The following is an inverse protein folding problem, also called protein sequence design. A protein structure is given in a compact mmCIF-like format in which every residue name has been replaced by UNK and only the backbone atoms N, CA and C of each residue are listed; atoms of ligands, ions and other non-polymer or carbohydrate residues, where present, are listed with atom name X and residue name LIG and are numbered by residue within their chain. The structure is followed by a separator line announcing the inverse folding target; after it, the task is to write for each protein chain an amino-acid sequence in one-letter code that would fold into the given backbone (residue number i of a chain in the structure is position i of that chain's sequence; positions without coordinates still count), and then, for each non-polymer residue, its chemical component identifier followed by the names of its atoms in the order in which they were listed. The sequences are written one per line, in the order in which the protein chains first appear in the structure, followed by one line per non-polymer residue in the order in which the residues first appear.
data_IF_239273455668
#
_entry.id   IF_239273455668
#
_cell.length_a   1.000
_cell.length_b   1.000
_cell.length_c   1.000
_cell.angle_alpha   90.00
_cell.angle_beta   90.00
_cell.angle_gamma   90.00
#
_symmetry.space_group_name_H-M   'P 1'
#
loop_
_entity.id
_entity.type
_entity.pdbx_description
1 polymer ?
#
# COMPACT_ATOMS: atom_id res chain seq x y z
N UNK A 1 11.03 -43.74 -22.17
CA UNK A 1 10.14 -43.31 -22.45
C UNK A 1 9.65 -42.23 -21.50
N UNK A 2 9.36 -42.84 -20.37
CA UNK A 2 8.60 -41.85 -18.92
C UNK A 2 10.01 -40.84 -18.31
N UNK A 3 10.96 -41.10 -19.26
CA UNK A 3 12.12 -39.82 -18.66
C UNK A 3 11.86 -38.67 -19.54
N UNK A 4 11.52 -39.15 -21.32
CA UNK A 4 11.41 -38.17 -22.08
C UNK A 4 9.90 -37.38 -21.50
N UNK A 5 8.87 -38.01 -21.34
CA UNK A 5 7.76 -37.24 -20.86
C UNK A 5 7.66 -36.30 -19.46
N UNK A 6 8.92 -36.72 -18.87
CA UNK A 6 8.55 -35.86 -17.51
C UNK A 6 9.57 -34.81 -18.07
N UNK A 7 10.72 -34.95 -18.80
CA UNK A 7 11.41 -33.42 -19.45
C UNK A 7 10.28 -32.91 -20.67
N UNK A 8 9.04 -33.09 -21.30
CA UNK A 8 8.13 -32.65 -21.69
C UNK A 8 7.91 -31.95 -20.90
N UNK A 9 6.86 -32.02 -19.92
CA UNK A 9 6.00 -32.10 -18.81
C UNK A 9 7.04 -31.10 -18.37
N UNK A 10 8.13 -31.11 -17.61
CA UNK A 10 8.90 -29.64 -16.91
C UNK A 10 9.24 -28.38 -17.92
N UNK A 11 9.21 -28.59 -19.33
CA UNK A 11 9.41 -27.69 -20.53
C UNK A 11 8.27 -26.81 -20.32
N UNK A 12 7.60 -27.42 -20.81
CA UNK A 12 5.79 -26.95 -20.42
C UNK A 12 5.09 -26.27 -19.63
N UNK A 13 6.03 -27.16 -18.60
CA UNK A 13 5.17 -26.17 -16.99
C UNK A 13 6.16 -24.55 -17.07
N UNK A 14 7.42 -24.79 -17.09
CA UNK A 14 8.65 -23.57 -17.56
C UNK A 14 8.01 -22.90 -18.19
N UNK A 15 7.48 -23.35 -19.59
CA UNK A 15 6.87 -22.03 -20.11
C UNK A 15 5.42 -21.68 -19.79
N UNK A 16 4.76 -22.38 -19.31
CA UNK A 16 3.16 -21.59 -19.08
C UNK A 16 3.77 -20.64 -17.44
N UNK A 17 4.44 -21.34 -16.99
CA UNK A 17 4.71 -19.93 -15.73
C UNK A 17 5.24 -18.77 -15.60
N UNK A 18 6.14 -18.76 -16.92
CA UNK A 18 7.01 -17.70 -17.51
C UNK A 18 6.10 -16.79 -18.01
N UNK A 19 4.50 -17.30 -18.38
CA UNK A 19 3.59 -16.70 -18.76
C UNK A 19 2.60 -15.68 -17.86
N UNK A 20 2.17 -17.04 -17.29
CA UNK A 20 1.01 -16.75 -16.43
C UNK A 20 1.69 -15.77 -15.09
N UNK A 21 3.10 -15.90 -14.88
CA UNK A 21 3.37 -14.91 -13.62
C UNK A 21 3.61 -13.62 -13.80
N UNK A 22 4.20 -13.32 -14.88
CA UNK A 22 4.04 -11.49 -15.16
C UNK A 22 2.70 -11.25 -15.15
N UNK A 23 1.58 -11.84 -16.17
CA UNK A 23 -0.08 -11.49 -15.72
C UNK A 23 -0.41 -11.54 -14.80
N UNK A 24 -0.40 -12.54 -13.54
CA UNK A 24 -0.89 -12.26 -12.49
C UNK A 24 -0.47 -11.12 -11.80
N UNK A 25 0.90 -11.13 -11.92
CA UNK A 25 1.45 -9.53 -11.01
C UNK A 25 1.14 -8.19 -11.82
N UNK A 26 1.05 -8.19 -13.38
CA UNK A 26 0.26 -7.17 -13.41
C UNK A 26 -1.15 -6.59 -13.54
N UNK A 27 -2.31 -7.59 -13.55
CA UNK A 27 -3.30 -7.92 -12.95
C UNK A 27 -3.40 -7.47 -11.66
N UNK A 28 -2.67 -7.56 -10.73
CA UNK A 28 -2.71 -7.36 -9.14
C UNK A 28 -2.14 -5.73 -9.42
N UNK A 29 -1.27 -5.24 -9.81
CA UNK A 29 -0.62 -3.97 -9.75
C UNK A 29 -2.36 -3.06 -10.11
N UNK A 30 -2.80 -3.42 -11.53
CA UNK A 30 -3.98 -2.76 -11.99
C UNK A 30 -4.96 -2.65 -11.20
N UNK A 31 -5.34 -4.24 -10.21
CA UNK A 31 -6.69 -3.98 -9.31
C UNK A 31 -6.51 -3.09 -8.37
N UNK A 32 -5.11 -2.86 -7.82
CA UNK A 32 -4.79 -2.34 -6.75
C UNK A 32 -4.74 -0.86 -7.01
N UNK A 33 -4.79 -0.50 -8.16
CA UNK A 33 -4.77 1.13 -8.88
C UNK A 33 -6.09 1.40 -8.75
N UNK A 34 -6.91 0.52 -9.25
CA UNK A 34 -8.44 0.54 -9.39
C UNK A 34 -9.24 0.78 -7.91
N UNK A 35 -8.80 -0.28 -6.93
CA UNK A 35 -9.04 -0.44 -6.03
C UNK A 35 -8.59 0.97 -5.02
N UNK A 36 -7.37 1.43 -5.26
CA UNK A 36 -7.52 2.91 -4.50
C UNK A 36 -8.18 4.34 -4.96
N UNK A 37 -8.10 4.48 -6.07
CA UNK A 37 -9.04 5.09 -6.81
C UNK A 37 -10.72 5.19 -6.08
N UNK A 38 -11.43 3.54 -5.73
CA UNK A 38 -12.77 3.32 -5.29
C UNK A 38 -12.15 3.77 -3.72
N UNK A 39 -11.37 3.45 -2.97
CA UNK A 39 -11.07 3.93 -1.63
C UNK A 39 -11.57 5.80 -1.69
N UNK A 40 -10.94 6.26 -2.78
CA UNK A 40 -10.76 7.93 -2.48
C UNK A 40 -12.07 8.08 -3.08
N UNK A 41 -12.82 7.52 -3.51
CA UNK A 41 -14.18 7.95 -4.17
C UNK A 41 -15.01 7.74 -3.08
N UNK A 42 -14.74 6.84 -1.89
CA UNK A 42 -15.61 6.69 -0.62
C UNK A 42 -15.00 7.70 0.26
N UNK A 43 -14.54 8.40 -0.24
CA UNK A 43 -13.93 9.68 0.88
C UNK A 43 -14.17 10.79 0.70
N UNK A 44 -15.40 11.05 0.41
CA UNK A 44 -15.85 12.38 0.11
C UNK A 44 -16.07 12.99 1.19
N UNK A 45 -16.17 12.53 2.34
CA UNK A 45 -16.52 13.08 4.06
C UNK A 45 -15.43 12.58 4.75
N UNK A 46 -14.17 12.04 4.12
CA UNK A 46 -12.40 12.06 4.50
C UNK A 46 -12.12 10.61 4.74
N UNK A 47 -11.45 10.49 5.25
CA UNK A 47 -10.14 9.12 5.92
C UNK A 47 -10.23 9.62 7.47
N UNK A 48 -10.17 8.62 8.07
CA UNK A 48 -9.50 8.33 9.39
C UNK A 48 -8.18 8.00 9.47
N UNK A 49 -7.36 8.98 10.03
CA UNK A 49 -5.76 8.19 10.55
C UNK A 49 -5.37 8.19 11.65
N UNK A 50 -4.54 7.31 12.05
CA UNK A 50 -3.66 7.35 13.46
C UNK A 50 -2.16 7.47 13.57
N UNK A 51 -1.63 8.31 14.17
CA UNK A 51 -0.13 8.49 14.19
C UNK A 51 0.43 9.03 15.60
N UNK A 52 1.28 8.27 16.13
CA UNK A 52 1.78 8.75 17.56
C UNK A 52 0.41 8.98 18.65
N UNK A 53 -0.62 8.09 18.63
CA UNK A 53 -1.66 7.99 19.55
C UNK A 53 -2.29 9.63 19.06
N UNK A 54 -2.24 9.64 18.17
CA UNK A 54 -2.94 11.29 17.66
C UNK A 54 -4.03 10.50 16.41
N UNK A 55 -5.87 10.83 16.54
CA UNK A 55 -6.34 10.25 15.40
C UNK A 55 -6.59 11.70 14.58
N UNK A 56 -6.95 11.67 13.31
CA UNK A 56 -7.19 12.46 12.79
C UNK A 56 -8.22 12.35 11.66
N UNK A 57 -9.02 13.11 11.14
CA UNK A 57 -10.09 13.39 10.32
C UNK A 57 -9.12 13.82 8.81
N UNK A 58 -8.46 13.26 8.13
CA UNK A 58 -8.29 13.66 6.62
C UNK A 58 -9.17 14.02 5.50
N UNK A 59 -8.68 15.18 5.17
CA UNK A 59 -10.18 15.89 4.48
C UNK A 59 -9.17 16.45 3.29
N UNK A 60 -10.51 16.86 1.84
CA UNK A 60 -10.06 17.58 0.85
C UNK A 60 -8.92 16.96 0.56
N UNK A 61 -7.96 18.06 -0.03
CA UNK A 61 -6.33 17.24 -0.83
C UNK A 61 -5.76 16.53 -0.52
N UNK A 62 -5.46 16.25 1.14
CA UNK A 62 -4.52 15.66 1.54
C UNK A 62 -5.40 14.27 1.62
N UNK A 63 -6.16 13.77 1.20
CA UNK A 63 -6.84 12.45 0.46
C UNK A 63 -6.02 12.18 -0.42
N UNK A 64 -6.05 13.15 -1.74
CA UNK A 64 -5.25 12.57 -2.56
C UNK A 64 -3.79 12.72 -2.88
N UNK A 65 -3.48 13.05 -1.36
CA UNK A 65 -2.34 13.28 -1.02
C UNK A 65 -1.56 11.82 -0.67
N UNK A 66 -2.08 11.52 0.03
CA UNK A 66 -2.24 10.44 0.63
C UNK A 66 -1.99 9.42 -0.22
N UNK A 67 -3.33 9.00 -1.08
CA UNK A 67 -3.48 7.71 -2.07
C UNK A 67 -2.01 7.67 -2.86
N UNK A 68 -1.82 9.14 -3.74
CA UNK A 68 -0.39 9.30 -4.45
C UNK A 68 0.79 9.25 -3.73
N UNK A 69 0.61 8.99 -2.20
CA UNK A 69 1.92 8.57 -1.77
C UNK A 69 1.93 6.83 -1.81
N UNK A 70 0.90 6.41 -1.14
CA UNK A 70 0.16 4.75 -1.06
C UNK A 70 0.64 4.16 -2.79
N UNK A 71 0.48 5.08 -3.82
CA UNK A 71 0.54 4.59 -5.47
C UNK A 71 1.57 4.93 -5.78
N UNK A 72 2.69 4.80 -5.64
CA UNK A 72 3.75 5.33 -6.45
C UNK A 72 3.98 4.32 -7.57
N UNK A 73 4.45 4.29 -8.77
CA UNK A 73 4.70 3.06 -9.92
C UNK A 73 6.04 2.58 -9.46
N UNK A 74 6.82 2.85 -8.87
CA UNK A 74 7.77 2.58 -8.50
C UNK A 74 7.66 1.58 -6.92
N UNK A 75 6.84 1.49 -6.62
CA UNK A 75 6.45 0.55 -5.55
C UNK A 75 6.34 -1.25 -6.25
N UNK A 76 7.51 -1.66 -4.83
CA UNK A 76 7.86 -3.23 -5.30
C UNK A 76 7.00 -3.87 -4.13
N UNK A 77 6.14 -5.06 -4.58
CA UNK A 77 5.45 -5.82 -4.41
C UNK A 77 6.33 -7.01 -3.32
N UNK A 78 5.91 -6.99 -1.93
CA UNK A 78 6.42 -7.92 -1.35
C UNK A 78 5.08 -9.56 -1.00
N UNK A 79 6.18 -10.54 -0.79
CA UNK A 79 5.27 -11.88 -0.69
C UNK A 79 5.16 -12.48 0.89
N UNK A 80 5.69 -11.65 1.33
CA UNK A 80 5.56 -11.91 3.03
C UNK A 80 5.46 -10.65 3.85
N UNK A 81 4.63 -10.64 4.50
CA UNK A 81 4.66 -9.12 5.75
C UNK A 81 6.09 -8.86 5.77
N UNK A 82 6.20 -7.66 6.44
CA UNK A 82 7.52 -7.18 6.50
C UNK A 82 7.33 -7.10 8.35
N UNK A 83 8.65 -6.79 8.83
CA UNK A 83 8.64 -6.53 9.98
C UNK A 83 8.83 -4.89 10.37
N UNK A 84 8.10 -4.42 11.19
CA UNK A 84 7.73 -3.22 11.25
C UNK A 84 7.81 -2.47 12.65
N UNK A 85 8.45 -1.53 13.43
CA UNK A 85 8.43 -0.88 14.56
C UNK A 85 6.86 -0.35 14.64
N UNK A 86 5.75 -1.14 15.62
CA UNK A 86 4.33 -0.88 15.86
C UNK A 86 4.65 1.02 16.52
N UNK A 87 5.38 1.61 17.61
CA UNK A 87 5.29 2.91 17.69
C UNK A 87 5.93 3.39 16.49
N UNK A 88 6.41 2.93 15.36
CA UNK A 88 6.46 4.44 13.99
C UNK A 88 5.64 3.73 13.11
N UNK A 89 4.48 3.63 13.26
CA UNK A 89 3.06 2.79 12.18
C UNK A 89 2.24 3.75 12.39
N UNK A 90 2.04 4.46 11.13
CA UNK A 90 0.92 4.89 10.94
C UNK A 90 -0.32 4.46 10.39
N UNK A 91 -1.30 4.16 10.75
CA UNK A 91 -2.57 3.40 10.32
C UNK A 91 -4.04 4.52 9.22
N UNK A 92 -3.88 3.86 8.26
CA UNK A 92 -5.03 5.02 7.56
C UNK A 92 -6.23 3.86 7.38
N UNK A 93 -7.33 4.15 7.28
CA UNK A 93 -8.60 3.78 7.60
C UNK A 93 -9.70 4.45 6.74
N UNK A 94 -9.50 3.87 5.67
CA UNK A 94 -10.75 4.87 4.42
C UNK A 94 -12.27 4.00 4.93
N UNK A 95 -13.16 5.07 4.55
CA UNK A 95 -14.68 4.85 4.77
C UNK A 95 -15.31 3.55 4.61
N UNK A 96 -14.96 2.80 3.64
CA UNK A 96 -15.24 1.41 2.81
C UNK A 96 -14.39 0.29 3.70
N UNK A 97 -13.28 0.37 4.72
CA UNK A 97 -13.40 -0.42 5.49
C UNK A 97 -11.80 -0.45 5.11
N UNK A 98 -11.14 -0.24 4.07
CA UNK A 98 -9.75 -0.10 3.19
C UNK A 98 -8.88 0.55 4.78
N UNK A 99 -7.99 -0.40 5.00
CA UNK A 99 -6.80 0.22 6.03
C UNK A 99 -5.72 -0.40 5.46
N UNK A 100 -4.57 1.29 5.43
CA UNK A 100 -3.38 0.65 5.39
C UNK A 100 -2.28 0.96 5.78
N UNK A 101 -1.23 0.49 6.78
CA UNK A 101 -0.83 0.86 7.95
C UNK A 101 0.96 0.80 7.21
N UNK A 102 1.36 1.87 7.39
CA UNK A 102 2.71 2.55 6.82
C UNK A 102 4.12 2.36 7.71
N UNK A 103 5.02 1.91 7.55
CA UNK A 103 5.82 2.04 8.34
C UNK A 103 7.44 2.86 7.87
N UNK A 104 8.51 3.18 8.45
CA UNK A 104 9.63 3.57 7.89
C UNK A 104 10.46 1.97 8.00
N UNK A 105 11.23 1.41 7.06
CA UNK A 105 12.33 0.04 6.99
C UNK A 105 13.28 0.79 7.17
N UNK A 106 13.63 -0.09 8.86
CA UNK A 106 14.83 0.61 9.18
C UNK A 106 15.01 1.84 9.91
N UNK A 107 16.35 2.05 10.07
CA UNK A 107 16.51 3.88 10.55
C UNK A 107 17.17 4.87 9.73
N UNK A 108 16.91 4.63 8.47
CA UNK A 108 17.60 5.31 7.57
C UNK A 108 16.41 6.21 6.79
N UNK A 109 15.02 6.02 7.19
CA UNK A 109 13.85 6.17 6.83
C UNK A 109 13.57 6.14 5.31
N UNK A 110 14.36 6.14 4.22
CA UNK A 110 14.72 5.94 2.77
C UNK A 110 13.56 5.04 2.16
N UNK A 111 13.14 4.13 2.74
CA UNK A 111 12.37 3.32 2.38
C UNK A 111 10.83 3.09 3.87
N UNK A 112 9.78 3.03 2.65
CA UNK A 112 8.99 2.88 3.76
C UNK A 112 7.77 1.33 3.33
N UNK A 113 7.54 0.46 4.17
CA UNK A 113 6.79 -0.87 4.13
C UNK A 113 5.13 -0.22 4.14
N UNK A 114 4.00 -0.60 3.08
CA UNK A 114 2.77 -0.64 2.92
C UNK A 114 2.24 -1.72 3.40
N UNK A 115 1.65 -2.12 4.24
CA UNK A 115 0.37 -2.95 4.36
C UNK A 115 -1.02 -2.90 3.98
N UNK A 116 -1.57 -3.21 3.14
CA UNK A 116 -2.64 -3.38 2.15
C UNK A 116 -3.73 -4.55 3.06
N UNK A 117 -4.60 -3.71 3.41
CA UNK A 117 -5.99 -4.94 3.84
C UNK A 117 -7.33 -4.17 3.69
N UNK A 118 -8.14 -4.99 2.91
CA UNK A 118 -9.44 -4.63 2.51
C UNK A 118 -9.92 -6.50 1.83
N UNK A 119 -10.91 -6.13 2.83
CA UNK A 119 -11.75 -7.43 3.22
C UNK A 119 -10.93 -8.71 3.55
N UNK A 120 -11.16 -9.67 2.46
CA UNK A 120 -10.39 -11.00 2.92
C UNK A 120 -8.72 -10.62 2.06
N UNK A 121 -8.23 -9.63 1.82
CA UNK A 121 -7.08 -9.37 0.88
C UNK A 121 -6.08 -8.50 1.69
N UNK A 122 -5.15 -9.29 2.03
CA UNK A 122 -4.10 -8.69 2.30
C UNK A 122 -2.79 -8.28 1.22
N UNK A 123 -1.64 -7.07 1.20
CA UNK A 123 -0.56 -6.91 0.23
C UNK A 123 0.38 -5.90 0.89
N UNK A 124 1.49 -6.65 0.50
CA UNK A 124 2.34 -5.97 1.30
C UNK A 124 3.54 -5.12 -0.20
N UNK A 125 3.98 -4.12 0.21
CA UNK A 125 4.88 -3.38 -0.47
C UNK A 125 5.95 -2.95 0.39
N UNK A 126 6.97 -2.37 -0.59
CA UNK A 126 7.87 -1.03 0.11
C UNK A 126 7.98 -0.38 -1.09
N UNK A 127 8.38 0.99 -0.88
CA UNK A 127 8.43 2.14 -1.83
C UNK A 127 10.19 2.38 -0.90
N UNK A 128 11.05 2.89 -1.69
CA UNK A 128 12.11 3.78 -1.76
C UNK A 128 12.71 4.84 -2.41
N UNK A 129 12.93 5.58 -1.57
CA UNK A 129 13.40 7.06 -2.31
C UNK A 129 12.46 8.29 -2.27
N UNK A 130 11.24 8.02 -1.97
CA UNK A 130 9.99 9.05 -2.13
C UNK A 130 9.48 9.58 -0.77
N UNK A 131 10.35 9.17 0.21
CA UNK A 131 10.48 9.68 1.10
C UNK A 131 8.74 9.94 2.29
N UNK A 132 8.31 8.29 1.56
CA UNK A 132 6.70 7.98 1.74
C UNK A 132 6.53 8.51 2.88
N UNK A 133 7.10 7.66 4.13
CA UNK A 133 6.61 8.15 5.14
C UNK A 133 6.52 9.59 6.12
N UNK A 134 7.43 10.11 5.57
CA UNK A 134 7.50 11.69 5.81
C UNK A 134 6.08 12.19 5.35
N UNK A 135 6.07 12.32 4.03
CA UNK A 135 4.68 12.83 3.33
C UNK A 135 3.63 12.10 3.43
N UNK A 136 3.15 11.20 3.97
CA UNK A 136 1.86 10.37 4.94
C UNK A 136 2.04 11.05 6.21
N UNK A 137 2.90 11.54 7.03
CA UNK A 137 3.00 11.98 8.47
C UNK A 137 2.35 13.38 8.02
N UNK A 138 3.09 13.73 7.42
CA UNK A 138 2.79 15.32 7.10
C UNK A 138 1.08 15.63 6.45
N UNK A 139 0.76 14.46 5.68
CA UNK A 139 -0.39 14.65 4.86
C UNK A 139 -1.57 14.65 6.07
N UNK A 140 -1.50 13.67 7.25
CA UNK A 140 -1.96 13.42 8.36
C UNK A 140 -1.99 14.25 9.05
N UNK A 141 -1.03 14.74 9.31
CA UNK A 141 -1.05 15.74 10.66
C UNK A 141 -2.29 16.43 10.76
N UNK A 142 -2.35 17.31 11.87
CA UNK A 142 -3.13 18.68 12.15
C UNK A 142 -3.26 19.74 11.02
N UNK A 143 -1.99 20.05 10.98
CA UNK A 143 -1.69 21.62 9.13
C UNK A 143 -1.88 20.79 8.16
N UNK A 144 -1.52 19.63 7.84
CA UNK A 144 -1.93 18.71 6.79
C UNK A 144 -0.51 19.46 5.41
N UNK A 145 -1.03 19.10 4.47
CA UNK A 145 -0.28 19.37 3.46
C UNK A 145 -0.95 20.92 2.80
N UNK A 146 -1.99 20.57 2.24
CA UNK A 146 -3.11 21.51 1.38
C UNK A 146 -4.03 22.79 2.47
N UNK A 147 -4.41 21.80 3.54
CA UNK A 147 -5.59 22.58 4.37
C UNK A 147 -5.24 21.57 5.73
N UNK A 148 -5.82 22.28 6.79
CA UNK A 148 -6.12 21.57 8.28
C UNK A 148 -6.42 20.48 7.85
N UNK A 149 -6.48 19.43 8.92
CA UNK A 149 -7.28 18.23 9.14
C UNK A 149 -8.05 18.38 10.56
N UNK A 150 -8.88 17.49 10.60
CA UNK A 150 -9.86 17.64 12.10
C UNK A 150 -8.63 16.75 12.84
N UNK A 151 -8.64 17.20 14.27
CA UNK A 151 -8.28 16.31 14.80
C UNK A 151 -9.50 15.69 15.95
N UNK A 152 -9.36 14.11 16.00
CA UNK A 152 -11.17 13.10 16.35
C UNK A 152 -10.18 12.59 17.84
N UNK A 153 -11.22 12.57 19.17
CA UNK A 153 -10.45 11.47 19.57
C UNK A 153 -11.02 10.16 19.78
#
# INVERSE_FOLDING_TARGET
MKKIIIIIAVVMAVGLTAIIVPIALRYDSVQYEKNMLAHIMSSDDGLVAEYDGQKTLVVGRNINRVASTLSPATRKRLFRKPDFDPNQTVVITFPDGARFTVSPAGESGDTAYIVYSHRSQTRYFSVTGLKTFDWITRAISSEGVYNENEIID
#
